data_IF_538912728499
#
_entry.id   IF_538912728499
#
_cell.length_a   1.000
_cell.length_b   1.000
_cell.length_c   1.000
_cell.angle_alpha   90.00
_cell.angle_beta   90.00
_cell.angle_gamma   90.00
#
_symmetry.space_group_name_H-M   'P 1'
#
loop_
_entity.id
_entity.type
_entity.pdbx_description
1 polymer ?
#
# COMPACT_ATOMS: atom_id res chain seq x y z
N UNK A 1 -32.32 30.79 -50.18
CA UNK A 1 -31.15 30.79 -49.26
C UNK A 1 -31.72 30.68 -47.89
N UNK A 2 -31.35 29.62 -47.52
CA UNK A 2 -32.43 29.10 -46.02
C UNK A 2 -30.93 28.98 -45.23
N UNK A 3 -30.78 29.25 -43.60
CA UNK A 3 -29.30 28.99 -43.03
C UNK A 3 -29.94 27.92 -42.35
N UNK A 4 -30.08 26.61 -42.11
CA UNK A 4 -29.98 25.66 -41.50
C UNK A 4 -28.96 25.61 -40.03
N UNK A 5 -29.20 26.51 -38.61
CA UNK A 5 -28.68 26.15 -37.46
C UNK A 5 -28.68 24.83 -37.77
N UNK A 6 -27.43 23.87 -37.20
CA UNK A 6 -27.46 22.69 -36.43
C UNK A 6 -27.02 22.78 -34.78
N UNK A 7 -28.24 23.01 -33.81
CA UNK A 7 -27.07 23.06 -32.40
C UNK A 7 -26.41 21.39 -32.32
N UNK A 8 -25.53 21.07 -31.78
CA UNK A 8 -25.15 20.22 -31.39
C UNK A 8 -25.13 20.12 -30.18
N UNK A 9 -26.15 19.19 -29.51
CA UNK A 9 -26.11 18.53 -28.12
C UNK A 9 -25.09 17.68 -27.35
N UNK A 10 -24.06 18.59 -26.43
CA UNK A 10 -23.28 17.83 -25.67
C UNK A 10 -24.15 17.04 -24.80
N UNK A 11 -23.85 16.18 -24.71
CA UNK A 11 -23.95 15.25 -23.51
C UNK A 11 -23.17 15.12 -22.47
N UNK A 12 -23.32 15.92 -21.20
CA UNK A 12 -22.54 15.93 -20.05
C UNK A 12 -22.38 14.12 -19.36
N UNK A 13 -21.91 13.66 -19.26
CA UNK A 13 -22.33 12.31 -18.67
C UNK A 13 -21.72 12.80 -17.12
N UNK A 14 -22.61 13.32 -16.31
CA UNK A 14 -22.76 13.46 -15.03
C UNK A 14 -21.41 12.35 -14.29
N UNK A 15 -20.51 11.99 -13.89
CA UNK A 15 -19.49 11.01 -13.08
C UNK A 15 -20.07 11.24 -11.72
N UNK A 16 -20.66 10.06 -11.36
CA UNK A 16 -21.47 10.12 -9.87
C UNK A 16 -20.37 9.58 -9.28
N UNK A 17 -19.89 10.80 -8.40
CA UNK A 17 -19.26 10.56 -7.64
C UNK A 17 -19.82 9.61 -6.77
N UNK A 18 -19.33 8.65 -6.36
CA UNK A 18 -20.00 7.16 -5.16
C UNK A 18 -19.09 7.55 -3.69
N UNK A 19 -20.07 7.70 -3.18
CA UNK A 19 -19.53 8.05 -1.20
C UNK A 19 -18.60 7.09 -0.74
N UNK A 20 -17.79 6.91 -0.29
CA UNK A 20 -17.31 5.71 0.38
C UNK A 20 -18.18 5.18 1.53
N UNK A 21 -18.45 3.93 1.17
CA UNK A 21 -19.45 2.72 1.89
C UNK A 21 -18.89 2.87 3.51
N UNK A 22 -19.89 3.53 4.25
CA UNK A 22 -19.81 3.77 5.59
C UNK A 22 -20.63 2.16 6.08
N UNK A 23 -20.45 1.89 7.37
CA UNK A 23 -20.53 0.78 7.90
C UNK A 23 -21.17 0.76 9.48
N UNK A 24 -21.81 0.22 10.10
CA UNK A 24 -22.64 0.40 11.65
C UNK A 24 -21.84 0.43 12.35
N UNK A 25 -21.99 0.60 14.07
CA UNK A 25 -21.26 -0.19 15.03
C UNK A 25 -21.35 -1.30 14.97
N UNK A 26 -22.41 -1.87 14.84
CA UNK A 26 -22.51 -3.34 14.80
C UNK A 26 -21.54 -4.25 13.87
N UNK A 27 -21.91 -3.61 12.47
CA UNK A 27 -21.16 -4.10 11.99
C UNK A 27 -19.32 -3.62 11.54
N UNK A 28 -19.04 -2.65 12.37
CA UNK A 28 -17.46 -2.10 12.88
C UNK A 28 -17.13 -3.65 14.15
N UNK A 29 -18.45 -4.21 14.77
CA UNK A 29 -17.53 -5.00 16.10
C UNK A 29 -17.28 -6.01 15.33
N UNK A 30 -18.61 -6.54 14.28
CA UNK A 30 -18.50 -7.92 14.10
C UNK A 30 -17.09 -7.85 13.50
N UNK A 31 -16.86 -7.00 12.68
CA UNK A 31 -15.35 -7.23 11.58
C UNK A 31 -14.64 -7.31 12.87
N UNK A 32 -14.22 -6.36 13.56
CA UNK A 32 -13.23 -6.61 14.50
C UNK A 32 -13.07 -8.05 15.58
N UNK A 33 -14.08 -8.71 16.17
CA UNK A 33 -14.35 -9.54 16.44
C UNK A 33 -13.90 -11.08 15.57
N UNK A 34 -14.39 -10.98 14.21
CA UNK A 34 -13.78 -11.51 13.11
C UNK A 34 -12.15 -11.85 12.85
N UNK A 35 -11.40 -10.79 13.28
CA UNK A 35 -9.87 -10.62 13.24
C UNK A 35 -9.84 -9.92 12.27
N UNK A 36 -10.82 -8.94 11.99
CA UNK A 36 -10.70 -7.59 11.27
C UNK A 36 -10.24 -7.90 9.50
N UNK A 37 -9.97 -9.15 9.06
CA UNK A 37 -9.70 -8.65 7.85
C UNK A 37 -10.54 -8.26 6.41
N UNK A 38 -12.11 -8.55 6.80
CA UNK A 38 -13.05 -8.05 5.70
C UNK A 38 -12.91 -6.21 6.06
N UNK A 39 -13.03 -5.97 7.13
CA UNK A 39 -12.24 -4.54 7.50
C UNK A 39 -11.31 -4.10 6.71
N UNK A 40 -9.98 -5.11 6.82
CA UNK A 40 -8.88 -4.13 5.63
C UNK A 40 -9.03 -4.87 4.55
N UNK A 41 -9.67 -5.76 4.25
CA UNK A 41 -10.34 -5.51 2.37
C UNK A 41 -10.96 -4.44 2.05
N UNK A 42 -12.31 -4.32 2.78
CA UNK A 42 -13.45 -3.53 2.15
C UNK A 42 -12.49 -1.81 1.83
N UNK A 43 -11.44 -1.44 2.61
CA UNK A 43 -11.03 0.09 2.44
C UNK A 43 -9.51 -0.74 1.94
N UNK A 44 -9.08 -1.47 1.22
CA UNK A 44 -7.51 -2.24 1.37
C UNK A 44 -7.17 -1.24 -0.24
N UNK A 45 -6.04 -0.52 0.10
CA UNK A 45 -5.40 0.29 -1.32
C UNK A 45 -5.25 -0.82 -2.54
N UNK A 46 -5.25 0.02 -3.59
CA UNK A 46 -4.72 -0.92 -4.69
C UNK A 46 -2.94 -0.25 -4.99
N UNK A 47 -2.13 -1.03 -4.92
CA UNK A 47 -1.02 -0.49 -5.08
C UNK A 47 -0.21 -0.76 -6.15
N UNK A 48 0.38 0.12 -6.70
CA UNK A 48 1.15 0.77 -8.17
C UNK A 48 2.92 0.47 -7.99
N UNK A 49 3.42 -0.03 -8.77
CA UNK A 49 4.48 -0.02 -8.96
C UNK A 49 5.30 0.56 -10.10
N UNK A 50 6.78 1.02 -9.93
CA UNK A 50 7.47 1.13 -11.69
C UNK A 50 8.41 0.78 -11.66
N UNK A 51 8.89 1.43 -12.78
CA UNK A 51 10.14 0.84 -13.41
C UNK A 51 10.95 2.36 -13.83
N UNK A 52 12.15 2.69 -13.12
CA UNK A 52 12.74 3.67 -13.95
C UNK A 52 14.22 3.43 -14.50
N UNK A 53 14.75 3.80 -15.82
CA UNK A 53 15.94 3.70 -16.32
C UNK A 53 16.03 1.95 -16.53
N UNK A 54 14.89 1.53 -16.97
CA UNK A 54 14.79 0.01 -17.26
C UNK A 54 15.39 -1.16 -16.44
N UNK A 55 14.82 -0.41 -15.22
CA UNK A 55 15.65 -1.30 -13.47
C UNK A 55 13.97 -1.46 -13.00
N UNK A 56 13.91 -2.88 -12.85
CA UNK A 56 12.27 -2.98 -12.21
C UNK A 56 12.83 -2.32 -10.82
N UNK A 57 11.69 -2.22 -9.75
CA UNK A 57 12.07 -2.03 -8.21
C UNK A 57 11.98 -3.46 -7.36
N UNK A 58 12.90 -3.53 -6.29
CA UNK A 58 12.48 -4.08 -5.56
C UNK A 58 10.40 -4.78 -5.25
N UNK A 59 10.47 -5.69 -5.48
CA UNK A 59 8.78 -6.08 -4.88
C UNK A 59 8.70 -6.60 -3.57
N UNK A 60 7.69 -6.38 -3.32
CA UNK A 60 6.97 -7.21 -2.21
C UNK A 60 6.94 -8.58 -1.82
N UNK A 61 7.53 -9.23 -0.95
CA UNK A 61 7.89 -10.74 -0.44
C UNK A 61 7.48 -11.30 1.10
N UNK A 62 6.80 -12.53 0.98
CA UNK A 62 6.63 -13.41 1.88
C UNK A 62 8.12 -13.20 3.02
N UNK A 63 7.62 -13.18 4.17
CA UNK A 63 8.99 -12.49 5.51
C UNK A 63 9.40 -14.39 6.03
N UNK A 64 8.88 -14.88 5.77
CA UNK A 64 8.68 -16.30 6.44
C UNK A 64 8.45 -17.43 5.01
N UNK A 65 9.04 -17.96 3.70
CA UNK A 65 9.04 -19.01 3.17
C UNK A 65 7.73 -19.19 2.40
N UNK A 66 6.43 -18.58 2.85
CA UNK A 66 5.47 -18.23 1.89
C UNK A 66 5.29 -17.77 0.65
N UNK A 67 4.06 -18.46 -0.34
CA UNK A 67 4.09 -18.02 -1.77
C UNK A 67 2.73 -17.69 -1.92
N UNK A 68 2.35 -17.13 -2.99
CA UNK A 68 0.38 -17.34 -3.12
C UNK A 68 0.04 -19.11 -2.67
N UNK A 69 0.72 -19.65 -3.53
CA UNK A 69 -0.15 -21.60 -3.01
C UNK A 69 0.99 -21.50 -1.71
N UNK A 70 1.00 -21.04 -0.50
CA UNK A 70 1.36 -21.84 0.58
C UNK A 70 1.87 -21.03 1.53
N UNK A 71 1.26 -21.02 2.80
CA UNK A 71 1.24 -20.33 4.12
C UNK A 71 2.65 -20.19 4.11
N UNK A 72 3.01 -18.90 4.93
CA UNK A 72 4.18 -18.97 5.73
C UNK A 72 4.78 -19.64 6.70
N UNK A 73 6.05 -20.49 7.07
CA UNK A 73 6.67 -20.97 8.03
C UNK A 73 7.35 -20.10 9.07
N UNK A 74 6.47 -19.96 10.29
CA UNK A 74 7.24 -18.90 11.09
C UNK A 74 7.95 -19.84 11.92
N UNK A 75 9.59 -20.27 11.54
CA UNK A 75 10.19 -20.67 11.82
C UNK A 75 11.55 -19.69 11.70
N UNK A 76 12.42 -19.39 12.09
CA UNK A 76 14.07 -18.50 11.77
C UNK A 76 14.56 -18.99 10.72
N UNK A 77 14.56 -20.20 10.66
CA UNK A 77 15.23 -20.90 9.06
C UNK A 77 14.67 -20.86 8.29
N UNK A 78 13.41 -20.45 8.12
CA UNK A 78 12.37 -20.00 6.72
C UNK A 78 12.49 -18.52 6.73
N UNK A 79 12.82 -17.48 7.43
CA UNK A 79 13.15 -16.22 7.44
C UNK A 79 13.18 -15.95 5.88
N UNK A 80 13.21 -15.34 4.90
CA UNK A 80 13.78 -14.79 3.79
C UNK A 80 15.09 -13.74 3.69
N UNK A 81 16.04 -14.18 3.49
CA UNK A 81 17.33 -13.65 3.50
C UNK A 81 17.17 -11.99 2.91
N UNK A 82 18.56 -11.46 3.08
CA UNK A 82 18.32 -10.16 3.12
C UNK A 82 19.22 -9.90 1.23
N UNK A 83 18.62 -9.26 0.91
CA UNK A 83 18.92 -8.92 -0.29
C UNK A 83 20.10 -7.97 -0.76
N UNK A 84 21.56 -8.17 -1.21
CA UNK A 84 22.70 -7.24 -1.38
C UNK A 84 22.37 -6.12 -2.43
N UNK A 85 22.39 -5.12 -1.95
CA UNK A 85 22.17 -3.61 -2.63
C UNK A 85 23.52 -4.05 -3.61
N UNK A 86 22.95 -3.09 -5.20
CA UNK A 86 23.72 -3.32 -6.49
C UNK A 86 24.16 -1.51 -6.47
N UNK A 87 24.75 -1.26 -7.30
CA UNK A 87 25.04 0.32 -8.06
C UNK A 87 23.66 0.91 -8.22
N UNK A 88 23.59 1.98 -8.35
CA UNK A 88 22.50 2.80 -8.26
C UNK A 88 22.54 2.54 -9.92
N UNK A 89 21.74 2.81 -11.30
CA UNK A 89 20.08 2.22 -11.16
C UNK A 89 19.38 1.12 -10.95
N UNK A 90 19.87 0.23 -10.58
CA UNK A 90 20.13 -1.32 -10.09
C UNK A 90 18.90 -1.55 -9.32
N UNK A 91 18.41 -0.70 -8.59
CA UNK A 91 17.54 -1.24 -7.30
C UNK A 91 17.08 -2.42 -7.10
N UNK A 92 16.29 -2.93 -8.08
CA UNK A 92 15.65 -4.18 -8.30
C UNK A 92 16.66 -5.62 -8.44
N UNK A 93 18.20 -5.35 -8.42
CA UNK A 93 19.14 -6.76 -8.38
C UNK A 93 18.93 -7.64 -6.93
N UNK A 94 18.95 -9.00 -6.95
CA UNK A 94 19.17 -9.74 -5.99
C UNK A 94 18.11 -10.40 -5.66
N UNK A 95 16.44 -9.25 -5.35
CA UNK A 95 15.11 -9.32 -4.81
C UNK A 95 14.56 -9.57 -6.05
N UNK A 96 13.17 -9.89 -5.26
CA UNK A 96 12.24 -10.48 -6.10
C UNK A 96 11.72 -8.52 -6.42
N UNK A 97 11.51 -9.08 -8.62
CA UNK A 97 10.81 -7.92 -9.17
C UNK A 97 9.57 -8.71 -9.30
N UNK A 98 8.65 -8.27 -9.99
CA UNK A 98 7.20 -8.33 -10.27
C UNK A 98 7.30 -9.53 -11.65
N UNK A 99 8.66 -9.03 -11.89
CA UNK A 99 8.52 -10.75 -13.34
C UNK A 99 7.79 -11.31 -14.46
N UNK A 100 6.88 -9.84 -14.78
CA UNK A 100 5.96 -9.63 -15.39
C UNK A 100 6.17 -8.51 -16.34
N UNK A 101 6.08 -8.32 -18.11
CA UNK A 101 5.83 -7.31 -18.64
C UNK A 101 5.16 -5.71 -18.32
N UNK A 102 5.28 -4.95 -18.22
CA UNK A 102 5.05 -3.63 -18.19
C UNK A 102 3.65 -3.35 -18.90
N UNK A 103 2.84 -3.05 -17.86
CA UNK A 103 1.09 -2.90 -18.50
C UNK A 103 -0.04 -3.83 -18.13
N UNK A 104 0.66 -5.01 -17.01
CA UNK A 104 -0.26 -6.17 -16.68
C UNK A 104 0.24 -5.84 -14.68
N UNK A 105 -0.82 -6.81 -14.53
CA UNK A 105 -0.92 -6.61 -13.71
C UNK A 105 0.18 -7.72 -12.54
N UNK A 106 0.76 -6.73 -11.37
CA UNK A 106 1.77 -7.72 -10.72
C UNK A 106 1.44 -8.85 -10.46
N UNK A 107 2.12 -9.58 -9.79
CA UNK A 107 1.83 -10.98 -9.06
C UNK A 107 1.60 -11.09 -7.89
N UNK A 108 1.58 -11.75 -6.97
CA UNK A 108 0.66 -11.85 -5.94
C UNK A 108 1.61 -11.71 -4.91
N UNK A 109 1.53 -10.87 -3.38
CA UNK A 109 2.13 -10.85 -2.25
C UNK A 109 1.34 -10.05 -1.35
N UNK A 110 1.80 -10.57 -0.19
CA UNK A 110 1.16 -10.81 1.39
C UNK A 110 1.38 -9.36 1.77
N UNK A 111 -0.24 -9.37 2.68
CA UNK A 111 -0.18 -7.83 3.35
C UNK A 111 -0.08 -8.66 4.59
N UNK A 112 1.01 -8.01 5.51
CA UNK A 112 0.92 -8.04 7.21
C UNK A 112 -0.10 -6.96 7.49
N UNK A 113 -1.15 -7.31 8.22
CA UNK A 113 -1.87 -6.43 8.01
C UNK A 113 -2.26 -6.60 9.83
N UNK A 114 -2.30 -5.08 10.76
CA UNK A 114 -2.80 -5.61 11.80
C UNK A 114 -4.11 -4.06 12.32
N UNK A 115 -4.58 -4.17 13.21
CA UNK A 115 -5.67 -3.31 13.45
C UNK A 115 -5.91 -3.10 14.75
N UNK A 116 -6.70 -2.16 15.12
CA UNK A 116 -6.48 -1.43 16.73
C UNK A 116 -7.48 -0.74 17.14
N UNK A 117 -8.33 -0.64 17.50
CA UNK A 117 -9.35 0.18 18.05
C UNK A 117 -8.65 1.16 19.32
N UNK A 118 -8.24 2.63 18.58
CA UNK A 118 -8.23 3.94 19.69
C UNK A 118 -8.35 4.44 20.85
N UNK A 119 -9.91 4.12 20.26
CA UNK A 119 -10.62 4.86 21.30
C UNK A 119 -12.18 4.84 20.56
N UNK A 120 -12.92 4.81 21.52
CA UNK A 120 -14.64 4.69 20.81
C UNK A 120 -14.90 5.49 19.66
N UNK A 121 -14.11 5.78 18.76
CA UNK A 121 -14.30 6.68 17.76
C UNK A 121 -13.43 6.55 16.97
N UNK A 122 -12.85 5.50 17.01
CA UNK A 122 -11.68 5.51 16.02
C UNK A 122 -10.90 3.97 16.17
N UNK A 123 -10.77 3.68 14.92
CA UNK A 123 -10.17 2.19 14.54
C UNK A 123 -8.98 2.27 13.48
N UNK A 124 -8.08 1.85 13.62
CA UNK A 124 -6.83 2.20 12.51
C UNK A 124 -6.23 0.82 12.02
N UNK A 125 -6.39 0.32 10.94
CA UNK A 125 -6.14 -0.71 9.71
C UNK A 125 -4.47 -0.43 9.21
N UNK A 126 -3.38 -1.16 9.98
CA UNK A 126 -2.26 -1.34 9.37
C UNK A 126 -1.69 -2.14 7.70
N UNK A 127 -1.30 -1.76 6.59
CA UNK A 127 -1.46 -2.53 5.68
C UNK A 127 0.53 -2.72 5.98
N UNK A 128 0.85 -3.76 6.21
CA UNK A 128 2.72 -3.61 5.95
C UNK A 128 3.17 -4.73 4.72
N UNK A 129 4.08 -3.84 3.67
CA UNK A 129 5.04 -4.58 3.11
C UNK A 129 6.02 -4.83 3.59
N UNK A 130 6.95 -6.09 3.21
CA UNK A 130 7.99 -6.53 3.44
C UNK A 130 8.75 -6.54 2.17
N UNK A 131 10.18 -5.85 2.15
CA UNK A 131 11.03 -6.08 1.44
C UNK A 131 12.15 -6.64 1.33
N UNK A 132 12.87 -7.52 0.26
CA UNK A 132 14.42 -8.02 0.68
C UNK A 132 15.67 -6.72 1.07
N UNK A 133 15.33 -5.48 0.83
CA UNK A 133 16.38 -4.79 1.16
C UNK A 133 15.44 -3.20 0.65
N UNK A 134 15.99 -2.45 1.06
CA UNK A 134 15.62 -1.10 0.65
C UNK A 134 16.86 -0.09 -0.22
N UNK A 135 16.24 0.08 -0.86
CA UNK A 135 17.34 0.95 -2.23
C UNK A 135 18.64 0.45 -2.73
N UNK A 136 19.78 1.55 -3.14
CA UNK A 136 20.58 0.78 -3.75
C UNK A 136 22.42 1.71 -3.73
N UNK A 137 23.26 1.31 -3.92
CA UNK A 137 24.31 1.78 -3.06
C UNK A 137 24.68 2.92 -4.41
N UNK A 138 25.30 4.19 -3.86
CA UNK A 138 25.57 5.51 -4.64
C UNK A 138 26.70 6.35 -4.54
N UNK A 139 27.81 5.50 -5.69
CA UNK A 139 29.45 5.74 -5.15
C UNK A 139 29.77 5.33 -3.71
N UNK A 140 30.33 6.00 -2.95
CA UNK A 140 30.46 5.84 -1.90
C UNK A 140 29.71 5.83 -1.07
N UNK A 141 28.29 6.24 -1.19
CA UNK A 141 27.34 6.33 0.06
C UNK A 141 26.30 5.34 -0.38
N UNK A 142 26.45 4.35 0.65
CA UNK A 142 25.30 3.46 0.89
C UNK A 142 23.77 4.32 1.19
N UNK A 143 22.92 4.50 0.74
CA UNK A 143 21.65 5.13 0.24
C UNK A 143 20.59 3.83 1.26
N UNK A 144 20.82 2.82 0.62
CA UNK A 144 19.85 1.17 0.85
C UNK A 144 20.76 0.87 2.49
N UNK A 145 19.64 -0.66 2.79
CA UNK A 145 20.03 -1.24 3.89
C UNK A 145 19.08 -2.76 3.72
N UNK A 146 19.61 -3.63 4.68
CA UNK A 146 18.73 -4.95 4.54
C UNK A 146 17.51 -4.98 5.13
N UNK A 147 16.79 -5.41 3.82
CA UNK A 147 15.48 -5.61 4.59
C UNK A 147 14.43 -4.20 4.26
N UNK A 148 13.27 -4.49 4.41
CA UNK A 148 12.47 -3.14 4.39
C UNK A 148 11.05 -3.72 5.04
N UNK A 149 10.39 -2.67 5.74
CA UNK A 149 8.83 -2.35 6.05
C UNK A 149 8.75 -1.24 5.81
N UNK A 150 7.58 -1.19 5.16
CA UNK A 150 6.82 0.02 4.89
C UNK A 150 5.59 -0.21 4.70
N UNK A 151 4.45 0.82 5.04
CA UNK A 151 3.31 0.90 5.39
C UNK A 151 2.07 2.06 5.10
N UNK A 152 0.67 1.37 5.00
CA UNK A 152 0.04 2.41 4.70
C UNK A 152 -1.25 2.41 6.26
N UNK A 153 -1.61 3.12 7.07
CA UNK A 153 -2.31 2.78 7.75
C UNK A 153 -3.64 3.97 7.29
N UNK A 154 -4.61 3.36 7.60
CA UNK A 154 -6.39 3.42 7.35
C UNK A 154 -6.99 3.74 8.59
N UNK A 155 -6.99 5.08 8.95
CA UNK A 155 -7.72 5.20 9.95
C UNK A 155 -9.59 5.57 9.73
N UNK A 156 -10.04 4.65 10.60
CA UNK A 156 -11.35 4.85 10.24
C UNK A 156 -12.26 5.31 11.64
N UNK A 157 -13.39 6.54 11.18
CA UNK A 157 -14.21 7.32 12.26
C UNK A 157 -14.97 6.97 12.25
N UNK A 158 -15.95 7.64 13.25
CA UNK A 158 -17.21 7.40 13.91
C UNK A 158 -17.56 8.39 13.29
N UNK A 159 -18.55 8.88 13.25
CA UNK A 159 -19.55 10.13 12.75
C UNK A 159 -20.86 10.05 14.26
N UNK A 160 -21.68 11.33 14.14
CA UNK A 160 -22.69 11.79 14.93
C UNK A 160 -24.16 10.94 14.82
N UNK A 161 -24.08 9.86 13.38
CA UNK A 161 -24.49 8.94 13.33
C UNK A 161 -24.58 7.70 13.65
N UNK A 162 -23.50 7.35 14.16
CA UNK A 162 -22.73 6.04 14.78
C UNK A 162 -22.59 5.54 13.36
N UNK A 163 -22.14 5.95 12.11
CA UNK A 163 -21.85 5.46 11.17
C UNK A 163 -20.08 5.59 10.85
N UNK A 164 -19.69 4.18 10.46
CA UNK A 164 -18.29 4.41 10.17
C UNK A 164 -17.41 4.73 8.88
N UNK A 165 -16.43 5.18 8.35
CA UNK A 165 -15.84 5.23 7.41
C UNK A 165 -14.62 5.60 7.31
N UNK A 166 -13.42 5.16 6.78
CA UNK A 166 -12.58 6.13 6.59
C UNK A 166 -11.96 7.35 6.34
N UNK A 167 -11.77 7.87 6.89
CA UNK A 167 -11.32 9.58 7.34
C UNK A 167 -9.82 10.12 6.85
N UNK A 168 -8.85 9.20 7.38
CA UNK A 168 -7.64 9.59 6.93
C UNK A 168 -6.57 7.82 6.56
N UNK A 169 -5.72 8.68 5.82
CA UNK A 169 -4.61 7.38 5.23
C UNK A 169 -3.79 8.12 5.77
N UNK A 170 -2.56 7.71 6.65
CA UNK A 170 -1.10 7.53 6.56
C UNK A 170 -0.26 6.74 5.85
N UNK A 171 0.73 7.44 4.98
CA UNK A 171 1.70 6.37 4.19
C UNK A 171 3.01 6.80 4.36
N UNK A 172 3.48 5.60 4.85
CA UNK A 172 4.49 5.69 4.79
C UNK A 172 6.20 6.53 4.34
N UNK A 173 6.64 7.26 4.56
CA UNK A 173 7.80 7.92 3.87
C UNK A 173 9.10 8.26 4.57
N UNK A 174 9.79 7.15 4.25
CA UNK A 174 11.09 7.43 5.03
C UNK A 174 10.72 7.05 6.87
N UNK A 175 11.38 7.66 8.12
CA UNK A 175 11.05 8.15 9.71
C UNK A 175 9.73 8.38 9.81
N UNK A 176 8.62 8.98 8.64
CA UNK A 176 7.50 9.54 9.23
C UNK A 176 6.54 8.90 8.16
N UNK A 177 5.24 9.72 7.84
CA UNK A 177 4.15 9.82 6.95
C UNK A 177 3.84 11.10 6.50
N UNK A 178 3.41 10.51 5.43
CA UNK A 178 2.45 11.95 5.04
C UNK A 178 0.74 11.77 5.21
N UNK A 179 0.51 12.64 5.50
CA UNK A 179 -1.03 12.18 6.12
C UNK A 179 -2.15 13.36 5.32
N UNK A 180 -3.35 11.85 4.92
CA UNK A 180 -3.74 12.85 4.30
C UNK A 180 -5.56 12.60 4.41
N UNK A 181 -5.85 13.62 4.81
CA UNK A 181 -7.53 13.27 5.14
C UNK A 181 -8.22 12.26 3.63
N UNK A 182 -9.46 11.51 3.93
CA UNK A 182 -9.53 10.50 3.11
C UNK A 182 -10.14 11.22 1.67
N UNK A 183 -10.87 12.47 1.61
CA UNK A 183 -11.07 12.95 0.37
C UNK A 183 -9.91 13.85 -0.13
N UNK A 184 -8.83 13.63 0.33
CA UNK A 184 -7.61 14.63 -0.29
C UNK A 184 -7.07 13.68 -0.71
N UNK A 185 -7.06 12.39 -0.63
CA UNK A 185 -6.36 11.05 -1.25
C UNK A 185 -6.47 11.80 -3.16
N UNK A 186 -5.92 11.52 -3.91
CA UNK A 186 -6.16 12.19 -5.20
C UNK A 186 -6.78 11.02 -6.56
N UNK A 187 -6.35 9.80 -5.96
CA UNK A 187 -7.15 8.95 -7.15
C UNK A 187 -7.79 7.41 -6.12
N UNK A 188 -9.28 7.36 -6.04
CA UNK A 188 -9.86 6.05 -5.40
C UNK A 188 -10.51 5.29 -6.23
N UNK A 189 -10.87 4.20 -6.04
CA UNK A 189 -11.83 2.94 -7.07
C UNK A 189 -13.14 2.61 -5.68
N UNK A 190 -13.79 2.11 -6.46
CA UNK A 190 -15.25 2.02 -6.37
C UNK A 190 -14.37 0.61 -6.03
N UNK A 191 -15.29 -0.38 -5.13
CA UNK A 191 -15.33 -2.36 -4.87
C UNK A 191 -16.03 -2.44 -6.34
N UNK A 192 -16.49 -1.93 -7.10
CA UNK A 192 -17.36 -2.53 -8.23
C UNK A 192 -15.98 -2.58 -9.31
N UNK A 193 -15.12 -1.26 -9.26
CA UNK A 193 -13.98 -1.11 -10.37
C UNK A 193 -13.12 -2.04 -10.21
N UNK A 194 -13.04 -2.13 -8.73
CA UNK A 194 -11.52 -3.07 -8.17
C UNK A 194 -12.25 -4.47 -9.14
N UNK A 195 -13.35 -5.10 -8.12
CA UNK A 195 -14.01 -6.18 -8.69
C UNK A 195 -13.72 -6.11 -10.71
N UNK A 196 -13.96 -5.42 -11.03
CA UNK A 196 -14.16 -5.24 -12.45
C UNK A 196 -12.32 -4.94 -13.58
N UNK A 197 -11.56 -5.28 -12.59
CA UNK A 197 -9.98 -5.30 -13.15
C UNK A 197 -9.88 -4.11 -13.27
N UNK A 198 -10.67 -2.65 -12.99
CA UNK A 198 -9.87 -1.77 -12.83
C UNK A 198 -9.15 -1.00 -11.95
N UNK A 199 -7.65 -0.76 -12.34
CA UNK A 199 -6.61 -0.17 -11.57
C UNK A 199 -6.49 1.38 -12.21
N UNK A 200 -5.92 1.14 -13.42
CA UNK A 200 -5.34 2.74 -13.56
C UNK A 200 -6.22 3.68 -13.93
N UNK A 201 -7.28 3.10 -14.41
CA UNK A 201 -8.63 4.09 -14.30
C UNK A 201 -9.91 4.15 -13.59
N UNK A 202 -10.82 4.84 -12.79
CA UNK A 202 -10.41 6.10 -13.62
C UNK A 202 -9.23 6.98 -12.87
N UNK A 203 -9.05 8.73 -12.89
CA UNK A 203 -8.07 9.08 -12.45
C UNK A 203 -8.99 10.65 -11.80
N UNK A 204 -8.42 11.13 -10.75
CA UNK A 204 -9.09 12.42 -10.59
C UNK A 204 -10.60 12.03 -9.43
N UNK A 205 -10.65 10.76 -9.32
CA UNK A 205 -11.55 10.37 -8.43
C UNK A 205 -11.78 10.18 -7.02
N UNK A 206 -12.12 11.12 -5.70
CA UNK A 206 -11.55 11.30 -4.29
C UNK A 206 -12.98 10.39 -3.85
N UNK A 207 -12.52 10.05 -2.63
CA UNK A 207 -13.66 9.54 -1.75
C UNK A 207 -13.92 8.32 -2.30
N UNK A 208 -13.99 7.27 -2.68
CA UNK A 208 -14.18 6.00 -2.59
C UNK A 208 -13.65 5.19 -2.02
N UNK A 209 -13.84 3.68 -2.01
CA UNK A 209 -13.31 2.82 -1.00
C UNK A 209 -12.06 2.36 -1.20
N UNK A 210 -11.11 1.98 -1.96
CA UNK A 210 -9.98 1.82 -2.20
C UNK A 210 -8.95 2.72 -3.20
N UNK A 211 -7.59 3.13 -2.07
CA UNK A 211 -7.40 4.34 -2.67
C UNK A 211 -5.90 3.95 -3.24
N UNK A 212 -5.72 4.66 -4.20
CA UNK A 212 -4.52 3.95 -5.02
C UNK A 212 -2.97 4.71 -4.23
N UNK A 213 -2.16 3.53 -4.08
CA UNK A 213 -0.76 4.16 -3.80
C UNK A 213 -0.51 3.51 -4.57
N UNK A 214 1.22 4.30 -4.54
CA UNK A 214 1.91 4.47 -5.55
C UNK A 214 2.96 4.32 -4.39
N UNK A 215 3.73 2.92 -5.23
CA UNK A 215 5.27 2.89 -3.64
C UNK A 215 6.78 3.35 -5.06
N UNK A 216 7.34 4.07 -4.48
CA UNK A 216 8.87 4.75 -4.88
C UNK A 216 9.32 3.55 -5.51
N UNK A 217 9.81 3.63 -6.30
CA UNK A 217 10.81 2.89 -7.12
C UNK A 217 12.11 2.07 -6.48
N UNK A 218 13.07 3.12 -5.83
CA UNK A 218 14.11 2.61 -5.19
C UNK A 218 14.29 2.36 -3.21
N UNK A 219 13.35 3.35 -3.25
CA UNK A 219 12.88 3.31 -1.50
C UNK A 219 11.68 2.84 -0.49
N UNK A 220 10.79 2.54 -1.50
CA UNK A 220 9.57 1.66 -0.98
C UNK A 220 8.46 3.05 -0.49
N UNK A 221 8.66 3.96 -0.32
CA UNK A 221 7.68 5.12 0.20
C UNK A 221 6.77 5.48 -0.43
N UNK A 222 5.67 5.45 0.04
CA UNK A 222 3.90 5.36 -0.41
C UNK A 222 3.92 6.89 -0.59
N UNK A 223 2.77 6.94 -1.77
CA UNK A 223 2.02 8.29 -2.39
C UNK A 223 1.02 8.17 -3.05
N UNK A 224 0.28 9.07 -2.42
CA UNK A 224 -1.42 8.95 -3.57
C UNK A 224 -1.10 9.54 -4.97
N UNK A 225 0.12 9.84 -5.14
CA UNK A 225 0.21 10.56 -6.66
C UNK A 225 1.70 9.71 -7.40
N UNK A 226 0.92 10.05 -8.51
CA UNK A 226 2.21 9.14 -9.87
C UNK A 226 2.87 10.52 -9.44
N UNK A 227 4.49 9.88 -9.75
CA UNK A 227 5.54 10.82 -10.20
C UNK A 227 6.39 10.06 -11.13
N UNK A 228 6.40 10.75 -12.58
CA UNK A 228 7.51 10.13 -13.62
C UNK A 228 8.85 11.33 -13.60
N UNK A 229 9.05 12.31 -13.43
CA UNK A 229 9.70 12.98 -13.50
C UNK A 229 11.23 13.42 -13.14
N UNK A 230 11.43 12.63 -11.94
CA UNK A 230 12.44 12.51 -11.21
C UNK A 230 13.14 10.89 -10.84
N UNK A 231 14.08 10.79 -11.45
CA UNK A 231 14.69 9.42 -11.65
C UNK A 231 16.27 9.68 -10.89
N UNK A 232 17.27 10.76 -10.40
CA UNK A 232 17.95 10.62 -9.94
C UNK A 232 18.60 9.64 -8.71
N UNK A 233 19.66 9.83 -7.84
CA UNK A 233 19.66 8.87 -6.82
C UNK A 233 19.03 10.16 -5.76
N UNK A 234 19.67 11.03 -5.51
CA UNK A 234 18.93 11.96 -4.48
C UNK A 234 17.46 12.12 -4.72
N UNK A 235 16.84 12.13 -5.45
CA UNK A 235 15.19 12.41 -5.56
C UNK A 235 14.50 10.99 -5.03
N UNK A 236 15.04 10.05 -4.94
CA UNK A 236 14.71 8.74 -4.25
C UNK A 236 14.50 8.69 -2.86
N UNK A 237 15.56 9.71 -2.01
CA UNK A 237 15.15 9.46 -0.77
C UNK A 237 14.22 11.16 -0.27
N UNK A 238 13.46 11.51 -0.73
CA UNK A 238 12.89 12.65 -0.98
C UNK A 238 11.33 11.87 -1.71
N UNK A 239 10.01 13.63 -1.19
CA UNK A 239 9.35 13.38 -1.78
C UNK A 239 9.03 13.30 -3.19
N UNK A 240 9.81 13.91 -3.90
CA UNK A 240 10.09 13.94 -5.68
C UNK A 240 10.33 12.20 -6.20
N UNK A 241 11.02 11.23 -5.24
CA UNK A 241 10.89 9.92 -5.95
C UNK A 241 10.07 9.88 -6.74
N UNK A 242 10.86 8.66 -8.04
CA UNK A 242 9.90 7.92 -9.16
C UNK A 242 9.16 6.49 -8.30
N UNK A 243 7.68 7.48 -8.87
CA UNK A 243 6.73 6.23 -8.86
C UNK A 243 6.26 5.97 -9.71
N UNK A 244 5.01 4.85 -10.73
CA UNK A 244 4.76 5.10 -11.38
C UNK A 244 3.36 3.70 -11.34
N UNK A 245 2.70 3.54 -12.89
CA UNK A 245 1.74 2.24 -12.81
C UNK A 245 2.33 1.42 -13.46
N UNK A 246 3.38 0.97 -14.06
CA UNK A 246 4.15 -0.20 -14.99
C UNK A 246 3.26 -1.20 -14.33
N UNK A 247 3.09 -1.88 -13.09
CA UNK A 247 2.11 -2.53 -12.93
C UNK A 247 1.35 -2.42 -11.41
N UNK A 248 0.36 -3.14 -11.33
CA UNK A 248 -0.44 -2.94 -9.73
C UNK A 248 -1.04 -4.25 -9.54
N UNK A 249 -1.48 -4.11 -8.39
CA UNK A 249 -1.94 -5.13 -7.85
C UNK A 249 -3.16 -4.66 -6.75
N UNK A 250 -4.53 -5.68 -6.52
CA UNK A 250 -5.16 -5.80 -5.42
C UNK A 250 -4.64 -7.03 -5.10
N UNK A 251 -4.43 -6.63 -4.05
CA UNK A 251 -3.96 -7.86 -2.69
C UNK A 251 -5.65 -9.00 -2.15
N UNK A 252 -5.48 -10.16 -2.90
CA UNK A 252 -6.80 -11.01 -2.27
C UNK A 252 -6.54 -10.98 -0.54
N UNK A 253 -7.71 -11.32 -0.33
CA UNK A 253 -8.01 -11.19 1.02
C UNK A 253 -7.39 -12.53 1.45
N UNK A 254 -7.00 -14.21 0.83
CA UNK A 254 -6.67 -15.02 1.04
C UNK A 254 -5.02 -14.48 1.07
N UNK A 255 -4.49 -13.39 0.87
CA UNK A 255 -3.29 -13.15 1.23
C UNK A 255 -2.83 -12.12 2.57
N UNK A 256 -3.94 -12.15 3.42
CA UNK A 256 -3.87 -11.25 4.48
C UNK A 256 -3.45 -12.06 5.86
N UNK A 257 -2.44 -12.04 6.05
CA UNK A 257 -1.88 -12.30 7.45
C UNK A 257 -1.80 -11.28 8.57
N UNK A 258 -2.79 -12.10 9.47
CA UNK A 258 -2.95 -10.86 10.73
C UNK A 258 -1.34 -10.79 11.47
N UNK A 259 -0.73 -9.85 11.87
CA UNK A 259 0.36 -10.02 11.63
C UNK A 259 0.95 -9.05 13.50
N UNK A 260 -0.40 -9.16 14.42
CA UNK A 260 -0.05 -8.80 15.27
C UNK A 260 0.17 -9.12 16.20
N UNK A 261 0.52 -9.22 17.85
CA UNK A 261 1.48 -9.68 18.77
C UNK A 261 0.78 -11.03 19.24
N UNK A 262 -0.30 -10.95 19.40
CA UNK A 262 -1.50 -12.22 19.61
C UNK A 262 -1.12 -13.57 18.69
N UNK A 263 -0.85 -13.23 17.41
CA UNK A 263 -0.89 -14.26 16.17
C UNK A 263 0.70 -14.86 16.00
N UNK A 264 0.90 -15.98 15.92
CA UNK A 264 2.38 -16.86 15.38
C UNK A 264 2.97 -15.83 14.64
N UNK A 265 2.25 -15.36 13.72
CA UNK A 265 2.53 -14.61 12.10
C UNK A 265 3.77 -13.14 13.24
N UNK A 266 2.83 -12.58 13.61
CA UNK A 266 3.41 -11.74 14.75
C UNK A 266 4.18 -11.45 15.53
N UNK A 267 4.20 -12.59 16.10
CA UNK A 267 5.46 -13.07 17.21
C UNK A 267 7.12 -13.30 16.26
N UNK A 268 6.87 -14.19 15.52
CA UNK A 268 8.12 -14.57 14.91
C UNK A 268 8.46 -13.66 14.07
N UNK A 269 7.75 -12.32 13.41
CA UNK A 269 8.24 -11.59 12.76
C UNK A 269 8.95 -10.71 13.98
N UNK A 270 8.19 -10.29 14.93
CA UNK A 270 8.64 -9.13 16.40
C UNK A 270 9.41 -9.66 16.47
N UNK A 271 10.39 -10.57 17.17
CA UNK A 271 11.34 -11.89 17.71
C UNK A 271 12.05 -11.96 16.23
N UNK A 272 12.54 -11.16 15.40
CA UNK A 272 13.25 -11.52 14.21
C UNK A 272 14.37 -10.51 13.96
N UNK A 273 15.22 -10.23 13.79
CA UNK A 273 16.66 -9.61 13.22
C UNK A 273 16.24 -8.80 12.10
N UNK A 274 15.68 -7.83 11.41
CA UNK A 274 15.30 -7.20 10.47
C UNK A 274 16.23 -6.26 10.39
N UNK A 275 17.64 -6.31 10.89
CA UNK A 275 18.72 -4.98 10.53
C UNK A 275 18.06 -3.93 11.50
N UNK A 276 18.16 -2.76 10.09
CA UNK A 276 17.98 -1.30 10.43
C UNK A 276 16.20 -1.20 10.07
N UNK A 277 15.79 -2.28 9.54
CA UNK A 277 14.18 -1.83 9.26
C UNK A 277 13.20 -2.40 10.47
N UNK A 278 12.94 -0.98 11.74
CA UNK A 278 12.86 -1.69 12.64
C UNK A 278 11.09 -1.25 12.84
N UNK A 279 10.48 -1.35 11.09
CA UNK A 279 8.75 -0.60 11.17
C UNK A 279 7.89 -1.60 11.02
N UNK A 280 8.39 -2.81 11.61
CA UNK A 280 7.50 -4.28 11.29
C UNK A 280 6.41 -4.37 12.08
N UNK A 281 5.41 -5.08 11.55
CA UNK A 281 3.85 -4.80 12.22
C UNK A 281 3.75 -4.96 13.66
N UNK A 282 4.21 -5.69 14.59
CA UNK A 282 3.98 -5.39 15.95
C UNK A 282 4.64 -4.45 16.58
N UNK A 283 5.79 -4.27 16.27
CA UNK A 283 6.62 -3.07 16.59
C UNK A 283 5.67 -1.39 16.12
N UNK A 284 4.98 -1.33 14.76
CA UNK A 284 4.15 -0.31 14.39
C UNK A 284 2.70 -0.54 15.34
N UNK A 285 2.36 -1.59 15.36
CA UNK A 285 0.70 -1.71 15.87
C UNK A 285 0.76 -0.90 17.26
N UNK A 286 2.23 -1.40 18.02
CA UNK A 286 2.41 -0.71 19.18
C UNK A 286 2.21 0.66 20.16
N UNK A 287 2.59 1.18 18.60
CA UNK A 287 2.62 3.16 18.42
C UNK A 287 1.78 3.35 17.80
N UNK A 288 0.50 2.82 16.91
CA UNK A 288 -0.03 3.45 16.08
C UNK A 288 -1.32 4.37 16.62
N UNK A 289 -1.53 4.25 17.47
CA UNK A 289 -2.58 5.24 17.79
C UNK A 289 -2.31 6.53 18.17
N UNK A 290 -1.26 6.56 18.16
CA UNK A 290 -0.42 7.99 18.48
C UNK A 290 0.29 8.58 17.15
N UNK A 291 0.39 7.92 16.26
CA UNK A 291 1.08 8.12 14.88
C UNK A 291 -0.27 9.33 14.48
N UNK A 292 0.24 10.20 13.63
CA UNK A 292 -0.14 11.49 12.91
C UNK A 292 0.44 11.89 11.34
#
# INVERSE_FOLDING_TARGET
MQLKLGATLALLTASHVLAVTQITDDEMSSLLDAGGVDLADRYAPMWFFGQARNQPPCYPTWAFGGSPDSADVYEDSHKTPPAGQCDYPDVGCNCRNPGVDIGNAGPAFPIYYTYQKCNDGEVRVVYNLFYEKDGAKFGAIETGHDYDWERVVIIHSRDDQNMWAPSRALLSAHSGYSSLAWGDIQNTLTTDEVNAGKAKDPNGIQNNDHPKVYVSWSKHAHFDTRNTGWNDPASQSLENAFRSQDWWHYVDPQNYIRADDSTDAGKAIGAADWGSASSDPPSVQSGVCDAS
#
